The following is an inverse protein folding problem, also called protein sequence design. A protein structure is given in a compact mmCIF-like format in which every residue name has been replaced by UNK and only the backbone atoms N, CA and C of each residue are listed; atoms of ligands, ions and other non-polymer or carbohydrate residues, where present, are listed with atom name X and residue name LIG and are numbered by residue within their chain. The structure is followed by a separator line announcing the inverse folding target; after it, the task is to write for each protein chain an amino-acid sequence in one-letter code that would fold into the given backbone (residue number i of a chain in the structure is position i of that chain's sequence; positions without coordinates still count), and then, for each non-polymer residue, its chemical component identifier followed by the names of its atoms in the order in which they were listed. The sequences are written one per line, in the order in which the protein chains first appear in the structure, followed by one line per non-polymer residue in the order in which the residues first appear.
data_IF_759880048482
#
_entry.id   IF_759880048482
#
_cell.length_a   1.000
_cell.length_b   1.000
_cell.length_c   1.000
_cell.angle_alpha   90.00
_cell.angle_beta   90.00
_cell.angle_gamma   90.00
#
_symmetry.space_group_name_H-M   'P 1'
#
loop_
_entity.id
_entity.type
_entity.pdbx_description
1 polymer ?
#
# COMPACT_ATOMS: atom_id res chain seq x y z
N UNK A 1 0.46 -4.34 -68.02
CA UNK A 1 -1.06 -5.16 -69.10
C UNK A 1 -1.64 -4.53 -67.68
N UNK A 2 -2.34 -3.84 -68.50
CA UNK A 2 -3.43 -3.66 -68.71
C UNK A 2 -5.20 -3.92 -67.37
N UNK A 3 -4.65 -2.92 -67.14
CA UNK A 3 -6.63 -2.19 -67.51
C UNK A 3 -7.73 -2.99 -67.34
N UNK A 4 -9.29 -2.45 -67.36
CA UNK A 4 -9.45 -1.29 -67.41
C UNK A 4 -10.76 -1.43 -66.51
N UNK A 5 -11.73 -0.61 -66.16
CA UNK A 5 -12.82 0.43 -66.71
C UNK A 5 -13.70 -0.30 -65.79
N UNK A 6 -14.63 0.48 -65.21
CA UNK A 6 -15.78 1.78 -65.07
C UNK A 6 -17.02 1.89 -65.25
N UNK A 7 -17.53 2.69 -64.97
CA UNK A 7 -19.04 3.38 -65.34
C UNK A 7 -19.96 3.50 -64.41
N UNK A 8 -20.31 4.81 -63.56
CA UNK A 8 -20.90 5.98 -63.87
C UNK A 8 -22.41 5.89 -64.04
N UNK A 9 -22.86 6.27 -63.10
CA UNK A 9 -24.23 7.32 -63.03
C UNK A 9 -25.74 7.19 -64.26
N UNK A 10 -26.54 8.16 -64.42
CA UNK A 10 -26.83 8.84 -63.17
C UNK A 10 -28.45 9.15 -63.01
N UNK A 11 -28.70 9.86 -62.29
CA UNK A 11 -30.11 10.96 -61.97
C UNK A 11 -31.16 10.71 -62.96
N UNK A 12 -32.24 10.61 -61.52
CA UNK A 12 -34.03 11.17 -62.38
C UNK A 12 -34.37 12.08 -61.42
N UNK A 13 -34.81 13.72 -61.21
CA UNK A 13 -35.54 14.26 -60.27
C UNK A 13 -37.42 14.30 -60.87
N UNK A 14 -38.00 14.35 -59.76
CA UNK A 14 -38.93 15.14 -60.15
C UNK A 14 -39.97 15.53 -58.95
N UNK A 15 -39.80 17.30 -58.90
CA UNK A 15 -40.90 17.81 -58.34
C UNK A 15 -42.08 17.72 -58.76
N UNK A 16 -43.74 17.61 -58.34
CA UNK A 16 -44.65 18.31 -58.38
C UNK A 16 -45.03 18.91 -57.06
N UNK A 17 -45.33 20.68 -57.41
CA UNK A 17 -46.28 21.68 -56.53
C UNK A 17 -47.82 21.23 -56.66
N UNK A 18 -48.41 22.11 -55.82
CA UNK A 18 -49.73 22.39 -55.87
C UNK A 18 -50.69 21.76 -54.79
N UNK A 19 -51.41 22.57 -53.68
CA UNK A 19 -51.76 23.92 -53.80
C UNK A 19 -52.76 23.98 -52.88
N UNK A 20 -53.52 24.84 -52.35
CA UNK A 20 -54.73 25.56 -51.54
C UNK A 20 -55.15 24.75 -50.64
N UNK A 21 -55.16 25.56 -49.17
CA UNK A 21 -56.05 26.61 -48.62
C UNK A 21 -56.72 26.54 -47.22
N UNK A 22 -57.15 27.36 -46.80
CA UNK A 22 -57.75 26.91 -45.59
C UNK A 22 -59.34 27.10 -44.73
N UNK A 23 -59.66 26.03 -43.85
CA UNK A 23 -60.44 26.36 -42.97
C UNK A 23 -60.11 26.57 -41.43
N UNK A 24 -60.81 27.80 -41.15
CA UNK A 24 -60.95 27.80 -39.32
C UNK A 24 -61.48 27.24 -38.70
N UNK A 25 -61.76 26.76 -37.36
CA UNK A 25 -62.24 25.54 -36.11
C UNK A 25 -61.65 25.55 -35.23
N UNK A 26 -62.03 26.67 -34.50
CA UNK A 26 -62.04 26.59 -33.07
C UNK A 26 -62.48 25.46 -32.35
N UNK A 27 -61.64 24.73 -31.79
CA UNK A 27 -62.46 23.73 -30.56
C UNK A 27 -61.24 23.53 -29.58
N UNK A 28 -61.21 24.88 -28.65
CA UNK A 28 -60.14 24.19 -27.54
C UNK A 28 -60.78 22.93 -26.57
N UNK A 29 -60.06 21.83 -26.79
CA UNK A 29 -60.25 20.60 -25.56
C UNK A 29 -59.18 21.41 -25.05
N UNK A 30 -58.91 21.32 -23.76
CA UNK A 30 -57.84 21.69 -22.55
C UNK A 30 -58.00 19.97 -21.87
N UNK A 31 -56.32 19.68 -22.23
CA UNK A 31 -56.07 18.37 -22.23
C UNK A 31 -54.97 18.53 -20.84
N UNK A 32 -55.40 18.10 -19.74
CA UNK A 32 -54.36 18.43 -18.50
C UNK A 32 -53.71 17.32 -18.31
N UNK A 33 -52.55 17.52 -18.90
CA UNK A 33 -51.31 16.83 -18.36
C UNK A 33 -51.19 16.70 -16.98
N UNK A 34 -51.28 15.30 -16.93
CA UNK A 34 -51.13 14.68 -15.75
C UNK A 34 -49.69 14.80 -15.13
N UNK A 35 -48.96 15.61 -15.01
CA UNK A 35 -47.25 15.09 -14.46
C UNK A 35 -47.45 13.83 -13.71
N UNK A 36 -47.20 12.95 -14.04
CA UNK A 36 -46.83 11.32 -12.79
C UNK A 36 -45.33 11.85 -12.94
N UNK A 37 -45.08 12.30 -11.48
CA UNK A 37 -43.37 12.42 -11.21
C UNK A 37 -43.09 11.25 -10.69
N UNK A 38 -42.82 10.39 -11.50
CA UNK A 38 -41.60 9.24 -11.02
C UNK A 38 -40.73 9.61 -10.49
N UNK A 39 -41.02 9.60 -9.14
CA UNK A 39 -39.44 9.71 -8.12
C UNK A 39 -39.07 8.55 -8.60
N UNK A 40 -37.77 8.63 -8.71
CA UNK A 40 -36.66 8.19 -9.48
C UNK A 40 -36.23 8.15 -7.76
N UNK A 41 -36.45 6.82 -6.93
CA UNK A 41 -35.48 6.67 -5.85
C UNK A 41 -34.03 6.39 -6.53
N UNK A 42 -33.40 7.46 -6.63
CA UNK A 42 -31.79 7.23 -6.44
C UNK A 42 -31.59 6.18 -5.88
N UNK A 43 -30.94 4.77 -6.53
CA UNK A 43 -30.51 4.19 -5.74
C UNK A 43 -29.01 4.99 -4.64
N UNK A 44 -28.67 4.46 -3.41
CA UNK A 44 -27.95 4.96 -2.49
C UNK A 44 -26.46 5.10 -3.51
N UNK A 45 -25.97 6.34 -3.52
CA UNK A 45 -24.66 6.27 -4.31
C UNK A 45 -23.55 5.49 -3.46
N UNK A 46 -22.97 4.40 -3.96
CA UNK A 46 -21.82 3.70 -3.15
C UNK A 46 -20.76 4.84 -2.85
N UNK A 47 -20.74 4.95 -1.09
CA UNK A 47 -19.43 5.61 -0.47
C UNK A 47 -18.25 4.95 -1.53
N UNK A 48 -17.76 6.18 -1.90
CA UNK A 48 -16.15 6.11 -2.36
C UNK A 48 -14.93 6.17 -1.29
N UNK A 49 -13.82 5.22 -1.91
CA UNK A 49 -12.55 5.77 -0.45
C UNK A 49 -12.55 7.35 -0.29
N UNK A 50 -11.93 7.34 0.58
CA UNK A 50 -11.95 9.22 0.96
C UNK A 50 -10.60 9.24 -0.03
N UNK A 51 -10.29 10.72 -0.36
CA UNK A 51 -9.53 11.29 -0.85
C UNK A 51 -8.66 11.44 0.20
N UNK A 52 -8.77 11.88 1.93
CA UNK A 52 -7.92 11.81 2.76
C UNK A 52 -8.83 11.39 3.65
N UNK A 53 -8.30 11.36 4.84
CA UNK A 53 -9.03 11.31 6.44
C UNK A 53 -8.26 12.58 7.22
N UNK A 54 -9.28 13.04 8.41
CA UNK A 54 -8.57 13.28 8.73
C UNK A 54 -7.86 12.61 10.43
N UNK A 55 -6.97 13.49 11.05
CA UNK A 55 -6.56 12.78 12.23
C UNK A 55 -7.80 12.20 13.06
N UNK A 56 -8.72 12.69 13.20
CA UNK A 56 -9.82 12.16 14.78
C UNK A 56 -10.46 10.88 13.42
N UNK A 57 -10.63 10.72 12.43
CA UNK A 57 -11.23 9.89 11.70
C UNK A 57 -10.38 8.99 11.22
N UNK A 58 -8.50 9.12 11.26
CA UNK A 58 -8.01 7.87 11.25
C UNK A 58 -8.03 7.23 12.19
N UNK A 59 -7.73 8.27 13.54
CA UNK A 59 -8.01 7.83 14.60
C UNK A 59 -9.03 6.91 15.13
N UNK A 60 -10.28 7.35 14.95
CA UNK A 60 -11.47 6.23 15.27
C UNK A 60 -11.51 5.03 13.89
N UNK A 61 -10.99 4.94 12.60
CA UNK A 61 -10.60 3.54 11.90
C UNK A 61 -9.84 3.04 12.52
N UNK A 62 -8.67 3.15 12.95
CA UNK A 62 -7.71 2.29 13.69
C UNK A 62 -8.63 1.78 14.40
N UNK A 63 -8.54 2.67 15.66
CA UNK A 63 -9.66 2.17 16.79
C UNK A 63 -10.72 1.17 16.45
N UNK A 64 -11.31 1.33 15.53
CA UNK A 64 -12.81 0.54 15.36
C UNK A 64 -12.44 -1.09 14.68
N UNK A 65 -11.03 -1.11 13.91
CA UNK A 65 -11.00 -1.99 12.61
C UNK A 65 -9.87 -2.51 13.51
N UNK A 66 -9.24 -2.14 14.60
CA UNK A 66 -7.87 -3.11 15.93
C UNK A 66 -8.67 -3.79 16.59
N UNK A 67 -8.05 -5.58 17.22
CA UNK A 67 -7.77 -6.08 17.67
C UNK A 67 -7.35 -6.11 18.77
N UNK A 68 -7.37 -6.70 20.02
CA UNK A 68 -6.39 -6.84 21.09
C UNK A 68 -5.22 -7.60 20.54
N UNK A 69 -3.91 -6.46 21.26
CA UNK A 69 -2.95 -6.99 20.63
C UNK A 69 -2.35 -8.43 21.27
N UNK A 70 -1.57 -9.47 19.79
CA UNK A 70 -1.01 -10.63 20.46
C UNK A 70 0.34 -10.19 20.11
N UNK A 71 1.02 -11.68 20.45
CA UNK A 71 2.43 -11.59 20.59
C UNK A 71 2.96 -12.53 19.83
N UNK A 72 3.80 -12.31 19.02
CA UNK A 72 5.28 -12.52 18.43
C UNK A 72 6.16 -12.87 18.40
N UNK A 73 7.14 -13.11 18.68
CA UNK A 73 8.99 -13.41 18.71
C UNK A 73 9.44 -13.24 18.16
N UNK A 74 9.42 -12.41 17.75
CA UNK A 74 11.02 -10.88 16.63
C UNK A 74 10.05 -9.65 17.28
N UNK A 75 11.33 -8.91 16.71
CA UNK A 75 11.35 -7.39 17.20
C UNK A 75 10.26 -7.03 15.77
N UNK A 76 10.77 -7.02 14.57
CA UNK A 76 10.11 -6.95 12.90
C UNK A 76 10.59 -5.26 12.80
N UNK A 77 11.57 -4.99 12.88
CA UNK A 77 11.77 -3.62 13.08
C UNK A 77 11.84 -3.15 11.14
N UNK A 78 12.59 -4.39 10.68
CA UNK A 78 12.69 -5.11 9.29
C UNK A 78 12.94 -6.13 8.51
N UNK A 79 12.19 -6.07 7.65
CA UNK A 79 11.90 -7.84 7.31
C UNK A 79 12.76 -8.97 7.53
N UNK A 80 13.09 -10.02 6.99
CA UNK A 80 13.75 -11.24 7.08
C UNK A 80 13.67 -12.01 5.23
N UNK A 81 13.12 -11.09 4.74
CA UNK A 81 12.64 -11.69 3.47
C UNK A 81 13.65 -11.14 2.34
N UNK A 82 14.64 -11.69 2.19
CA UNK A 82 15.50 -11.01 1.42
C UNK A 82 14.96 -11.10 -0.66
N UNK A 83 14.22 -11.37 -0.63
CA UNK A 83 13.84 -11.14 -2.20
C UNK A 83 11.99 -11.23 -1.92
N UNK A 84 12.06 -10.13 -0.96
CA UNK A 84 10.70 -9.41 -1.27
C UNK A 84 9.92 -8.66 -2.70
N UNK A 85 11.37 -7.88 -2.86
CA UNK A 85 11.38 -7.75 -4.34
C UNK A 85 11.13 -8.13 -5.54
N UNK A 86 11.31 -9.34 -5.55
CA UNK A 86 10.97 -10.35 -6.64
C UNK A 86 9.24 -10.43 -7.09
N UNK A 87 8.33 -10.20 -6.16
CA UNK A 87 6.61 -10.03 -6.17
C UNK A 87 6.38 -8.80 -7.37
N UNK A 88 7.37 -7.67 -7.10
CA UNK A 88 7.08 -6.67 -8.04
C UNK A 88 7.02 -6.87 -9.47
N UNK A 89 7.86 -7.67 -10.00
CA UNK A 89 8.06 -8.05 -11.35
C UNK A 89 6.36 -8.89 -11.48
N UNK A 90 6.00 -10.05 -11.14
CA UNK A 90 4.92 -10.61 -11.35
C UNK A 90 3.75 -9.41 -11.16
N UNK A 91 3.68 -8.44 -9.99
CA UNK A 91 2.60 -7.45 -10.11
C UNK A 91 2.33 -6.40 -11.42
N UNK A 92 3.36 -6.08 -11.62
CA UNK A 92 3.94 -5.44 -13.39
C UNK A 92 3.33 -5.90 -14.35
N UNK A 93 3.55 -7.43 -14.41
CA UNK A 93 3.66 -8.17 -15.33
C UNK A 93 1.77 -8.53 -15.24
N UNK A 94 1.26 -8.77 -14.36
CA UNK A 94 -0.62 -9.27 -14.08
C UNK A 94 -1.47 -7.48 -14.01
N UNK A 95 -0.27 -6.03 -14.18
CA UNK A 95 -1.24 -5.10 -14.28
C UNK A 95 -1.98 -4.76 -13.02
N UNK A 96 -1.36 -5.25 -11.53
CA UNK A 96 -1.40 -4.93 -10.10
C UNK A 96 -1.92 -3.64 -10.08
N UNK A 97 -2.83 -2.99 -10.08
CA UNK A 97 -2.79 -1.32 -9.62
C UNK A 97 -4.23 -0.80 -8.81
N UNK A 98 -4.16 -0.12 -8.38
CA UNK A 98 -5.20 1.03 -7.70
C UNK A 98 -5.80 -0.02 -6.64
N UNK A 99 -6.88 0.25 -6.38
CA UNK A 99 -8.16 -0.49 -4.91
C UNK A 99 -7.40 -0.18 -3.84
N UNK A 100 -7.75 -0.95 -2.94
CA UNK A 100 -7.04 -1.77 -1.48
C UNK A 100 -5.65 -2.45 -1.60
N UNK A 101 -4.95 -1.77 -0.89
CA UNK A 101 -3.57 -2.88 -0.72
C UNK A 101 -3.54 -3.02 0.69
N UNK A 102 -3.58 -4.79 0.93
CA UNK A 102 -3.40 -5.09 2.67
C UNK A 102 -1.78 -5.54 2.56
N UNK A 103 -1.60 -5.29 3.55
CA UNK A 103 0.26 -6.20 3.84
C UNK A 103 0.02 -6.69 5.37
N UNK A 104 1.83 -6.77 5.20
CA UNK A 104 1.68 -7.61 7.36
C UNK A 104 3.07 -7.19 7.59
N UNK A 105 3.55 -6.53 8.56
CA UNK A 105 5.13 -6.71 8.61
C UNK A 105 5.63 -4.65 8.99
N UNK A 106 6.84 -4.99 8.63
CA UNK A 106 7.49 -3.58 8.48
C UNK A 106 7.11 -2.69 7.00
N UNK A 107 8.47 -1.76 6.88
CA UNK A 107 8.78 -0.53 5.90
C UNK A 107 8.17 -1.45 4.17
N UNK A 108 8.86 -2.98 4.37
CA UNK A 108 8.45 -3.31 2.63
C UNK A 108 7.42 -3.24 1.97
N UNK A 109 5.87 -2.34 3.08
CA UNK A 109 4.93 -3.22 2.40
C UNK A 109 4.56 -1.49 1.72
N UNK A 110 5.47 -0.52 2.01
CA UNK A 110 5.59 0.60 1.03
C UNK A 110 6.49 0.60 -0.37
N UNK A 111 7.16 -0.35 -0.41
CA UNK A 111 7.90 -0.58 -1.75
C UNK A 111 6.41 -1.70 -2.72
N UNK A 112 5.56 -2.24 -2.08
CA UNK A 112 4.46 -2.84 -2.64
C UNK A 112 3.34 -1.31 -3.56
N UNK A 113 3.18 -0.93 -2.07
CA UNK A 113 2.31 0.74 -2.39
C UNK A 113 2.90 1.17 -3.73
N UNK A 114 4.20 1.41 -3.26
CA UNK A 114 4.64 2.31 -4.56
C UNK A 114 4.56 1.40 -6.11
N UNK A 115 4.64 0.21 -5.79
CA UNK A 115 4.41 -0.50 -7.26
C UNK A 115 2.95 -0.22 -7.57
N UNK A 116 1.87 -0.86 -6.64
CA UNK A 116 1.03 -1.24 -7.16
C UNK A 116 -0.35 0.46 -7.04
N UNK A 117 0.40 1.35 -6.52
CA UNK A 117 -0.26 2.52 -6.52
C UNK A 117 -2.32 2.84 -6.16
N UNK A 118 -2.42 2.26 -5.09
CA UNK A 118 -3.35 1.86 -4.13
C UNK A 118 -3.75 3.17 -3.79
N UNK A 119 -5.47 3.58 -3.94
CA UNK A 119 -5.97 4.39 -3.41
C UNK A 119 -5.80 4.23 -1.28
N UNK A 120 -6.24 3.69 -1.39
CA UNK A 120 -5.84 3.04 0.27
C UNK A 120 -4.75 2.01 0.70
N UNK A 121 -4.41 1.90 1.83
CA UNK A 121 -3.21 1.03 2.73
C UNK A 121 -3.43 0.46 3.83
N UNK A 122 -3.89 -0.59 4.17
CA UNK A 122 -4.22 -1.23 5.13
C UNK A 122 -3.00 -2.21 5.85
N UNK A 123 -1.94 -1.98 6.81
CA UNK A 123 -0.73 -2.85 7.55
C UNK A 123 -1.68 -3.41 8.24
N UNK A 124 -1.53 -4.75 8.32
CA UNK A 124 -1.77 -5.42 9.60
C UNK A 124 -1.07 -6.16 10.25
N UNK A 125 -0.66 -6.49 11.55
CA UNK A 125 0.01 -7.01 12.41
C UNK A 125 -0.65 -7.50 13.36
N UNK A 126 -0.21 -9.07 14.31
CA UNK A 126 -1.41 -9.40 15.44
C UNK A 126 -0.41 -7.98 16.53
N UNK A 127 0.39 -7.96 16.27
CA UNK A 127 1.37 -7.03 17.31
C UNK A 127 0.92 -5.25 17.28
N UNK A 128 0.66 -4.79 18.45
CA UNK A 128 0.62 -3.49 18.30
C UNK A 128 1.84 -2.52 18.38
N UNK A 129 3.49 -3.40 18.48
CA UNK A 129 4.60 -3.10 18.16
C UNK A 129 4.65 -2.33 16.37
N UNK A 130 4.43 -3.48 15.68
CA UNK A 130 3.97 -2.85 13.98
C UNK A 130 3.01 -1.88 13.75
N UNK A 131 2.15 -1.38 14.49
CA UNK A 131 1.64 0.11 14.63
C UNK A 131 2.27 1.01 14.84
N UNK A 132 2.25 1.01 16.16
CA UNK A 132 3.64 1.93 16.58
C UNK A 132 4.77 2.10 15.51
N UNK A 133 5.34 0.86 14.70
CA UNK A 133 6.51 1.51 14.51
C UNK A 133 6.27 1.63 12.74
N UNK A 134 5.31 1.50 12.45
CA UNK A 134 4.67 2.42 11.25
C UNK A 134 3.86 4.11 11.27
N UNK A 135 3.37 4.11 12.61
CA UNK A 135 3.30 5.62 13.21
C UNK A 135 4.38 6.48 13.47
N UNK A 136 6.23 5.36 13.76
CA UNK A 136 6.94 6.37 13.63
C UNK A 136 7.50 6.40 11.96
N UNK A 137 7.49 5.53 11.33
CA UNK A 137 7.79 6.29 9.61
C UNK A 137 6.70 7.29 9.30
N UNK A 138 5.82 6.84 9.51
CA UNK A 138 3.90 8.71 9.40
C UNK A 138 4.95 9.61 9.74
N UNK A 139 5.61 9.52 11.13
CA UNK A 139 6.39 10.92 11.74
C UNK A 139 7.54 11.12 10.85
N UNK A 140 8.70 10.31 10.46
CA UNK A 140 9.43 10.77 9.11
C UNK A 140 8.79 11.16 8.03
N UNK A 141 8.09 10.40 7.59
CA UNK A 141 7.13 10.34 6.38
C UNK A 141 6.69 12.27 6.34
N UNK A 142 6.01 12.83 7.56
CA UNK A 142 5.42 14.28 7.40
C UNK A 142 6.29 15.12 7.28
N UNK A 143 7.87 14.69 8.10
CA UNK A 143 8.60 15.83 8.09
C UNK A 143 9.60 15.63 7.25
N UNK A 144 9.48 14.77 6.67
CA UNK A 144 10.78 14.75 5.42
C UNK A 144 9.99 15.17 3.86
N UNK A 145 10.76 16.10 3.45
CA UNK A 145 10.54 16.30 1.76
C UNK A 145 10.69 15.83 0.39
N UNK A 146 11.83 14.33 1.05
CA UNK A 146 12.53 13.96 -0.21
C UNK A 146 12.93 12.29 0.45
N UNK A 147 13.62 11.87 -0.40
CA UNK A 147 14.26 10.65 0.44
C UNK A 147 15.48 10.71 0.68
N UNK A 148 16.12 11.78 0.66
CA UNK A 148 17.73 12.19 1.35
C UNK A 148 17.02 12.17 3.01
N UNK A 149 16.10 13.15 2.99
CA UNK A 149 15.84 14.19 4.56
C UNK A 149 14.96 12.50 5.04
N UNK A 150 14.44 11.82 4.51
CA UNK A 150 13.38 10.44 4.76
C UNK A 150 14.99 9.52 5.81
N UNK A 151 15.63 9.29 5.11
CA UNK A 151 17.08 8.47 5.55
C UNK A 151 17.59 9.72 6.23
N UNK A 152 17.81 10.44 6.62
CA UNK A 152 18.59 11.20 7.35
C UNK A 152 17.95 11.25 8.86
N UNK A 153 16.40 11.71 9.10
CA UNK A 153 15.45 11.51 9.61
C UNK A 153 15.45 10.03 10.31
N UNK A 154 15.75 9.48 9.82
CA UNK A 154 15.46 7.51 10.25
C UNK A 154 16.59 7.38 10.88
N UNK A 155 18.19 7.86 10.52
CA UNK A 155 19.20 7.37 10.92
C UNK A 155 19.93 8.27 11.68
N UNK A 156 18.91 9.46 11.48
CA UNK A 156 19.62 10.80 13.24
C UNK A 156 21.02 11.05 12.19
N UNK A 157 21.40 11.27 10.98
CA UNK A 157 22.63 11.82 10.80
C UNK A 157 22.42 13.47 10.35
N UNK A 158 23.38 14.44 9.98
CA UNK A 158 22.93 15.72 9.53
C UNK A 158 22.52 15.80 8.30
N UNK A 159 21.42 16.66 8.23
CA UNK A 159 21.22 16.59 6.81
C UNK A 159 22.18 17.86 5.29
N UNK A 160 22.39 17.24 4.38
CA UNK A 160 23.79 17.61 3.34
C UNK A 160 22.42 18.78 2.94
N UNK A 161 23.77 20.44 2.74
CA UNK A 161 23.28 21.19 2.55
C UNK A 161 22.16 21.83 1.30
N UNK A 162 22.56 20.55 0.34
CA UNK A 162 21.70 20.42 -1.09
C UNK A 162 20.75 19.02 -0.88
N UNK A 163 19.93 19.05 0.06
CA UNK A 163 18.91 17.58 -0.19
C UNK A 163 17.98 17.31 -1.41
N UNK A 164 17.82 18.17 -1.96
CA UNK A 164 17.11 18.33 -3.35
C UNK A 164 18.36 17.33 -4.41
N UNK A 165 19.50 18.04 -4.36
CA UNK A 165 20.73 17.27 -5.30
C UNK A 165 20.52 15.99 -4.87
N UNK A 166 20.72 15.64 -3.76
CA UNK A 166 20.93 14.04 -2.92
C UNK A 166 19.34 13.74 -3.27
N UNK A 167 18.75 14.22 -3.48
CA UNK A 167 17.41 13.12 -3.40
C UNK A 167 17.50 12.22 -5.28
N UNK A 168 18.48 13.94 -5.77
CA UNK A 168 18.38 12.91 -7.43
C UNK A 168 19.32 11.71 -7.82
N UNK A 169 19.88 11.59 -6.92
CA UNK A 169 21.02 10.44 -6.86
C UNK A 169 20.58 9.11 -6.42
N UNK A 170 21.06 8.30 -6.88
CA UNK A 170 20.97 6.89 -6.93
C UNK A 170 21.10 6.23 -5.14
N UNK A 171 20.33 4.62 -4.62
CA UNK A 171 19.88 5.04 -3.06
C UNK A 171 20.73 4.39 -2.57
N UNK A 172 22.02 4.20 -3.57
CA UNK A 172 23.18 2.98 -3.15
C UNK A 172 24.22 4.67 -2.41
N UNK A 173 24.21 5.63 -3.21
CA UNK A 173 24.71 6.71 -2.87
C UNK A 173 23.96 7.73 -1.60
N UNK A 174 22.88 7.33 -1.89
CA UNK A 174 22.43 8.05 -0.52
C UNK A 174 22.51 7.66 0.75
N UNK A 175 22.78 5.71 0.83
CA UNK A 175 22.50 4.70 2.07
C UNK A 175 24.11 5.12 2.36
N UNK A 176 25.00 5.20 1.37
CA UNK A 176 26.52 5.46 1.24
C UNK A 176 26.83 6.87 2.36
N UNK A 177 26.48 8.11 2.28
CA UNK A 177 25.98 9.31 2.67
C UNK A 177 25.84 8.83 4.00
N UNK A 178 24.58 8.38 4.39
CA UNK A 178 24.06 8.54 6.07
C UNK A 178 25.09 7.14 6.38
N UNK A 179 25.92 6.40 5.79
CA UNK A 179 26.54 5.24 6.81
C UNK A 179 28.18 6.07 7.18
N UNK A 180 28.90 6.97 5.83
CA UNK A 180 29.88 7.64 5.50
C UNK A 180 29.73 8.89 6.66
N UNK A 181 28.60 9.15 6.75
CA UNK A 181 28.22 10.55 7.82
C UNK A 181 28.62 10.33 9.29
N UNK A 182 29.56 11.05 9.95
CA UNK A 182 30.06 10.78 11.91
C UNK A 182 28.34 11.12 12.28
N UNK A 183 28.42 10.23 13.29
CA UNK A 183 27.48 10.08 14.05
C UNK A 183 26.99 11.75 14.58
N UNK A 184 26.13 12.62 14.70
CA UNK A 184 26.11 13.94 15.36
C UNK A 184 25.26 13.96 16.33
N UNK A 185 24.80 13.85 17.38
CA UNK A 185 24.46 13.63 18.86
C UNK A 185 23.08 14.37 18.55
N UNK A 186 23.44 16.26 18.03
CA UNK A 186 22.79 16.90 18.23
C UNK A 186 22.17 16.85 16.79
N UNK A 187 22.03 15.55 15.89
CA UNK A 187 20.88 15.44 14.88
C UNK A 187 20.13 14.25 15.19
N UNK A 188 20.98 13.12 16.03
CA UNK A 188 20.01 12.68 16.35
C UNK A 188 18.89 13.34 17.41
N UNK A 189 19.57 13.80 18.42
CA UNK A 189 18.83 14.53 19.35
C UNK A 189 17.34 15.41 18.43
N UNK A 190 18.00 15.87 17.45
CA UNK A 190 16.80 16.80 16.77
C UNK A 190 15.72 15.83 16.17
N UNK A 191 16.53 14.86 15.57
CA UNK A 191 15.23 13.67 14.69
C UNK A 191 14.00 13.26 15.71
N UNK A 192 15.09 12.48 16.69
CA UNK A 192 14.23 11.90 17.62
C UNK A 192 13.04 13.33 17.77
N UNK A 193 13.12 14.45 18.22
CA UNK A 193 12.04 15.62 19.10
C UNK A 193 11.28 15.58 18.27
N UNK A 194 11.85 16.07 16.77
CA UNK A 194 10.70 16.40 15.69
C UNK A 194 9.86 15.09 15.35
N UNK A 195 10.16 14.33 14.74
CA UNK A 195 9.45 12.73 14.94
C UNK A 195 8.47 12.47 15.80
N UNK A 196 8.80 12.65 17.29
CA UNK A 196 8.05 12.42 17.97
C UNK A 196 7.29 13.56 18.40
N UNK A 197 7.25 15.13 17.94
CA UNK A 197 6.10 16.31 17.54
C UNK A 197 5.67 15.40 16.45
N UNK A 198 5.58 15.19 16.00
CA UNK A 198 5.13 14.91 14.34
C UNK A 198 3.80 13.57 14.93
N UNK A 199 4.23 12.79 15.31
CA UNK A 199 3.71 11.57 16.16
C UNK A 199 2.73 11.95 16.82
N UNK A 200 2.63 12.82 17.74
CA UNK A 200 1.42 13.41 18.62
C UNK A 200 0.37 13.97 17.89
N UNK A 201 0.96 14.47 16.70
CA UNK A 201 -0.14 15.27 15.56
C UNK A 201 -0.79 14.02 14.94
N UNK A 202 -0.96 12.56 15.40
CA UNK A 202 -1.79 11.91 14.11
C UNK A 202 -3.04 11.31 14.68
N UNK A 203 -3.46 12.50 15.55
CA UNK A 203 -4.73 11.92 16.17
C UNK A 203 -4.86 10.66 17.24
N UNK A 204 -4.12 9.75 17.01
CA UNK A 204 -3.86 8.38 17.34
C UNK A 204 -3.60 8.55 19.07
N UNK A 205 -4.95 8.08 20.37
CA UNK A 205 -4.36 7.88 21.47
C UNK A 205 -2.88 7.02 21.28
N UNK A 206 -2.30 7.66 21.98
CA UNK A 206 -0.74 6.89 22.13
C UNK A 206 -0.18 6.80 24.61
N UNK A 207 -0.66 5.67 24.37
CA UNK A 207 -0.09 5.53 25.91
C UNK A 207 1.13 6.22 26.41
N UNK A 208 2.12 6.64 27.62
CA UNK A 208 3.12 6.73 27.70
C UNK A 208 4.33 5.88 27.67
N UNK A 209 3.62 4.29 27.59
CA UNK A 209 4.46 2.93 26.96
C UNK A 209 4.64 3.04 25.71
N UNK A 210 3.28 3.35 24.56
CA UNK A 210 3.74 3.70 23.10
C UNK A 210 4.44 4.49 22.71
N UNK A 211 4.27 5.44 23.15
CA UNK A 211 6.00 7.02 23.16
C UNK A 211 7.12 6.71 23.56
N UNK A 212 7.26 5.56 24.75
CA UNK A 212 8.48 4.62 25.09
C UNK A 212 8.96 3.87 23.85
N UNK A 213 7.80 3.27 23.33
CA UNK A 213 8.21 2.26 22.40
C UNK A 213 8.45 2.44 20.85
N UNK A 214 8.07 3.83 20.62
CA UNK A 214 8.59 4.56 19.29
C UNK A 214 9.85 4.97 19.35
N UNK A 215 10.33 5.34 20.43
CA UNK A 215 10.95 6.13 20.74
C UNK A 215 12.57 5.40 21.00
N UNK A 216 12.20 3.86 21.53
CA UNK A 216 13.07 2.85 21.15
C UNK A 216 13.46 2.31 19.90
N UNK A 217 12.52 2.21 19.18
CA UNK A 217 12.33 1.75 17.34
C UNK A 217 13.36 2.98 16.91
N UNK A 218 13.09 3.99 17.03
CA UNK A 218 13.76 5.16 16.51
C UNK A 218 15.49 5.22 17.25
N UNK A 219 15.40 4.50 18.19
CA UNK A 219 17.05 4.63 18.83
C UNK A 219 17.75 3.41 18.19
N UNK A 220 16.89 2.16 18.26
CA UNK A 220 17.67 1.55 17.16
C UNK A 220 17.67 1.46 15.81
N UNK A 221 17.11 2.41 15.26
CA UNK A 221 16.66 2.66 13.48
C UNK A 221 18.99 3.45 13.96
N UNK A 222 18.53 4.73 14.40
CA UNK A 222 19.85 5.39 14.50
C UNK A 222 20.97 4.99 15.04
N UNK A 223 20.89 3.83 16.00
CA UNK A 223 21.87 3.21 16.35
C UNK A 223 22.74 2.29 15.92
N UNK A 224 21.67 1.50 15.18
CA UNK A 224 22.45 0.27 14.07
C UNK A 224 22.68 0.49 12.62
N UNK A 225 21.62 2.04 12.49
CA UNK A 225 22.20 2.61 11.01
C UNK A 225 21.49 1.40 10.03
N UNK A 226 22.17 1.14 8.83
CA UNK A 226 21.45 0.69 7.66
C UNK A 226 21.69 -1.05 7.78
N UNK A 227 22.94 -1.13 8.94
CA UNK A 227 22.71 -2.63 9.24
C UNK A 227 22.39 -3.41 10.09
N UNK A 228 21.10 -2.71 10.52
CA UNK A 228 20.00 -3.07 11.30
C UNK A 228 19.65 -4.69 10.75
N UNK A 229 19.33 -6.04 11.56
CA UNK A 229 18.85 -6.75 10.99
C UNK A 229 17.66 -6.97 11.81
N UNK A 230 16.98 -8.33 11.65
CA UNK A 230 15.83 -8.80 12.17
C UNK A 230 15.90 -9.30 13.61
N UNK A 231 15.29 -9.45 14.59
CA UNK A 231 16.10 -10.09 16.02
C UNK A 231 14.71 -10.40 16.23
N UNK A 232 15.33 -11.71 16.97
CA UNK A 232 14.17 -12.51 17.68
C UNK A 232 14.36 -12.66 19.19
N UNK A 233 13.22 -13.15 19.70
CA UNK A 233 13.33 -13.57 21.29
C UNK A 233 13.35 -15.07 21.28
N UNK A 234 14.24 -15.16 22.63
CA UNK A 234 14.24 -16.55 23.01
C UNK A 234 14.67 -17.90 22.12
N UNK A 235 15.32 -17.40 20.61
CA UNK A 235 15.88 -17.89 19.41
C UNK A 235 17.17 -17.69 19.08
N UNK A 236 17.91 -18.70 19.09
CA UNK A 236 19.24 -17.65 18.45
C UNK A 236 18.89 -17.15 17.42
N UNK A 237 19.93 -16.01 17.55
CA UNK A 237 19.95 -15.36 16.43
C UNK A 237 20.52 -15.50 14.86
N UNK A 238 19.82 -15.41 13.62
CA UNK A 238 20.09 -15.54 12.80
C UNK A 238 20.94 -15.05 11.62
N UNK A 239 22.25 -15.15 11.68
CA UNK A 239 23.25 -14.48 10.94
C UNK A 239 22.94 -14.38 9.62
N UNK A 240 22.19 -15.46 9.11
CA UNK A 240 21.58 -15.00 7.30
C UNK A 240 20.45 -14.48 7.23
N UNK A 241 19.78 -13.60 8.01
CA UNK A 241 19.03 -12.60 7.59
C UNK A 241 19.78 -11.57 7.46
N UNK A 242 18.85 -10.54 6.28
CA UNK A 242 19.11 -9.54 5.33
C UNK A 242 19.40 -8.30 6.37
N UNK A 243 20.38 -7.49 6.29
CA UNK A 243 20.54 -6.16 6.98
C UNK A 243 19.15 -5.47 5.76
N UNK A 244 19.05 -4.09 6.83
CA UNK A 244 18.39 -2.85 6.11
C UNK A 244 18.94 -2.63 4.61
N UNK A 245 20.28 -2.58 4.85
CA UNK A 245 20.89 -1.98 3.45
C UNK A 245 20.51 -3.25 2.32
N UNK A 246 20.78 -4.80 2.75
CA UNK A 246 20.55 -5.59 1.51
C UNK A 246 19.22 -5.22 1.27
N UNK A 247 18.16 -5.15 1.85
CA UNK A 247 16.40 -5.54 1.82
C UNK A 247 16.07 -4.03 0.85
N UNK A 248 17.01 -2.49 1.28
CA UNK A 248 16.50 -1.63 0.42
C UNK A 248 17.36 -1.45 -0.47
N UNK A 249 18.60 -2.07 -1.05
CA UNK A 249 19.45 -2.51 -2.08
C UNK A 249 19.14 -3.37 -3.09
N UNK A 250 18.06 -4.06 -2.79
CA UNK A 250 17.12 -5.30 -3.72
C UNK A 250 16.97 -5.02 -4.64
N UNK A 251 16.99 -6.31 -5.86
CA UNK A 251 16.35 -5.96 -7.08
C UNK A 251 14.88 -6.59 -7.16
N UNK A 252 14.50 -6.59 -8.19
CA UNK A 252 13.02 -7.68 -8.89
C UNK A 252 14.15 -8.61 -9.58
N UNK A 253 13.31 -9.45 -9.98
CA UNK A 253 13.62 -10.37 -10.96
C UNK A 253 14.15 -10.07 -12.62
N UNK A 254 14.35 -8.79 -12.80
CA UNK A 254 14.39 -8.07 -14.01
C UNK A 254 15.50 -6.87 -13.91
N UNK A 255 15.88 -7.33 -12.17
CA UNK A 255 17.47 -6.62 -11.76
C UNK A 255 17.22 -5.24 -11.80
N UNK A 256 15.73 -4.59 -11.50
CA UNK A 256 15.90 -3.27 -11.33
C UNK A 256 15.84 -3.01 -9.51
N UNK A 257 16.07 -2.07 -9.57
CA UNK A 257 15.94 -1.47 -8.09
C UNK A 257 14.39 -1.28 -8.10
N UNK A 258 13.79 -1.77 -6.92
CA UNK A 258 12.14 -1.31 -7.03
C UNK A 258 11.34 -1.00 -5.41
N UNK A 259 12.66 -0.83 -4.37
CA UNK A 259 12.07 -0.29 -2.88
C UNK A 259 11.79 0.97 -3.35
N UNK A 260 10.72 1.61 -2.40
CA UNK A 260 10.03 2.79 -2.71
C UNK A 260 11.30 4.01 -2.35
N UNK A 261 12.16 3.49 -1.64
CA UNK A 261 13.06 5.00 -2.21
C UNK A 261 14.15 4.45 -2.98
N UNK A 262 13.55 3.67 -3.80
CA UNK A 262 14.54 3.63 -4.96
C UNK A 262 14.42 5.14 -5.93
N UNK A 263 13.19 5.61 -5.74
CA UNK A 263 13.16 6.30 -6.80
C UNK A 263 12.55 8.15 -6.03
N UNK A 264 12.94 8.88 -6.36
CA UNK A 264 11.78 9.95 -5.58
C UNK A 264 10.53 10.27 -5.91
N UNK A 265 10.01 9.34 -7.63
CA UNK A 265 8.14 9.61 -7.83
C UNK A 265 7.93 8.29 -6.68
N UNK A 266 8.25 7.57 -6.64
CA UNK A 266 7.97 6.24 -5.63
C UNK A 266 8.12 6.50 -4.15
N UNK A 267 8.94 7.10 -3.91
CA UNK A 267 8.74 7.74 -2.23
C UNK A 267 7.47 8.79 -2.03
N UNK A 268 7.65 9.97 -2.84
CA UNK A 268 6.48 11.08 -2.96
C UNK A 268 5.31 10.39 -3.10
N UNK A 269 5.00 9.37 -3.92
CA UNK A 269 3.76 8.77 -3.82
C UNK A 269 3.34 8.13 -2.57
N UNK A 270 4.06 7.22 -1.84
CA UNK A 270 4.21 6.83 -0.70
C UNK A 270 3.78 7.80 0.70
N UNK A 271 4.45 8.89 0.42
CA UNK A 271 4.74 10.11 1.23
C UNK A 271 3.03 10.80 1.40
N UNK A 272 2.94 11.27 -0.15
CA UNK A 272 1.31 11.57 -0.47
C UNK A 272 0.56 10.79 0.07
N UNK A 273 -0.17 9.56 0.54
CA UNK A 273 -0.93 8.33 1.11
C UNK A 273 -0.63 8.69 2.31
N UNK A 274 0.42 9.05 3.47
CA UNK A 274 1.00 9.12 4.54
C UNK A 274 0.42 10.72 4.76
N UNK A 275 0.54 11.74 3.95
CA UNK A 275 0.51 12.84 4.57
C UNK A 275 -1.73 13.05 4.45
N UNK A 276 -2.35 12.16 3.66
CA UNK A 276 -3.42 11.91 3.65
C UNK A 276 -3.92 10.84 4.50
N UNK A 277 -3.12 10.69 5.58
CA UNK A 277 -3.83 9.21 6.49
C UNK A 277 -4.39 7.90 5.58
N UNK A 278 -4.04 7.61 4.45
CA UNK A 278 -4.48 6.90 3.82
C UNK A 278 -3.50 5.37 3.72
N UNK A 279 -2.88 5.16 4.41
CA UNK A 279 -1.68 4.27 5.05
C UNK A 279 -2.08 4.09 6.52
N UNK A 280 -3.40 3.18 6.60
CA UNK A 280 -3.96 2.82 7.99
C UNK A 280 -3.11 1.57 8.52
N UNK A 281 -2.14 1.26 9.69
CA UNK A 281 -1.67 0.78 10.31
C UNK A 281 -2.94 -0.48 11.20
N UNK A 282 -2.64 -1.75 11.73
CA UNK A 282 -4.17 -1.76 12.43
C UNK A 282 -3.47 -3.21 13.35
N UNK A 283 -3.83 -3.27 14.26
CA UNK A 283 -4.01 -4.49 15.15
C UNK A 283 -4.74 -5.61 14.99
N UNK A 284 -4.31 -6.73 14.18
CA UNK A 284 -4.87 -7.68 13.71
C UNK A 284 -4.74 -9.37 13.45
N UNK A 285 -5.47 -10.46 13.86
CA UNK A 285 -4.97 -11.66 13.60
C UNK A 285 -6.22 -11.78 12.39
N UNK A 286 -4.73 -12.68 11.13
CA UNK A 286 -5.53 -12.74 9.97
C UNK A 286 -6.60 -13.97 10.29
N UNK A 287 -6.36 -14.73 11.36
CA UNK A 287 -7.54 -15.98 11.60
C UNK A 287 -8.25 -15.16 11.97
N UNK A 288 -7.90 -13.55 13.18
CA UNK A 288 -8.71 -13.06 13.89
C UNK A 288 -10.58 -13.08 13.48
N UNK A 289 -11.43 -12.29 14.19
CA UNK A 289 -12.76 -12.84 14.16
C UNK A 289 -12.91 -11.07 13.88
N UNK A 290 -12.18 -10.11 13.40
CA UNK A 290 -12.70 -8.72 13.75
C UNK A 290 -11.78 -7.89 12.47
N UNK A 291 -10.46 -7.80 12.52
CA UNK A 291 -9.90 -7.08 11.45
C UNK A 291 -9.95 -7.34 10.29
N UNK A 292 -9.85 -8.25 9.46
CA UNK A 292 -9.93 -8.72 7.85
C UNK A 292 -11.50 -8.39 7.28
N UNK A 293 -12.42 -9.02 8.27
CA UNK A 293 -13.53 -8.85 8.07
C UNK A 293 -14.33 -7.47 8.26
N UNK A 294 -13.56 -6.42 9.33
CA UNK A 294 -14.05 -5.28 9.26
C UNK A 294 -13.29 -4.45 8.11
N UNK A 295 -12.25 -4.53 7.24
CA UNK A 295 -11.78 -4.16 6.57
C UNK A 295 -12.43 -4.56 4.83
N UNK A 296 -12.88 -6.18 5.16
CA UNK A 296 -13.73 -6.32 4.18
C UNK A 296 -14.78 -5.11 3.89
N UNK A 297 -15.51 -5.19 5.06
CA UNK A 297 -16.89 -4.30 5.09
C UNK A 297 -16.63 -2.98 4.62
N UNK A 298 -15.66 -2.45 5.11
CA UNK A 298 -15.33 -0.87 4.78
C UNK A 298 -15.26 -0.77 3.48
N UNK A 299 -14.56 -1.67 3.46
CA UNK A 299 -13.86 -1.55 1.08
C UNK A 299 -15.60 -1.94 0.91
N UNK A 300 -15.82 -2.73 0.86
CA UNK A 300 -17.60 -3.21 0.19
C UNK A 300 -18.36 -2.12 0.34
N UNK A 301 -18.52 -1.38 1.63
CA UNK A 301 -19.43 -0.42 1.41
C UNK A 301 -19.02 1.00 0.76
N UNK A 302 -18.00 0.92 -0.18
CA UNK A 302 -17.25 1.99 -0.90
C UNK A 302 -16.89 1.46 -1.87
N UNK A 303 -17.58 0.41 -2.31
CA UNK A 303 -17.14 -0.40 -3.89
C UNK A 303 -15.85 0.00 -4.29
N UNK A 304 -14.98 -0.63 -3.35
CA UNK A 304 -13.17 -0.93 -3.71
C UNK A 304 -13.01 -2.21 -3.55
N UNK A 305 -12.21 -2.48 -4.13
CA UNK A 305 -11.92 -4.04 -3.74
C UNK A 305 -10.01 -4.21 -3.50
N UNK A 306 -9.90 -5.21 -3.15
CA UNK A 306 -8.40 -5.34 -2.50
C UNK A 306 -7.59 -5.87 -3.92
N UNK A 307 -6.54 -5.14 -4.10
CA UNK A 307 -6.03 -5.02 -5.34
C UNK A 307 -4.79 -6.18 -4.97
N UNK A 308 -4.02 -6.47 -3.93
CA UNK A 308 -3.09 -7.09 -3.55
C UNK A 308 -2.83 -7.27 -1.87
N UNK A 309 -2.95 -8.57 -1.48
CA UNK A 309 -2.36 -8.61 0.01
C UNK A 309 -1.44 -9.64 0.27
N UNK A 310 -0.15 -8.66 0.71
CA UNK A 310 0.92 -9.32 1.03
C UNK A 310 0.69 -9.82 2.43
N UNK A 311 0.66 -11.19 2.80
CA UNK A 311 0.75 -12.33 3.78
C UNK A 311 2.21 -12.15 4.34
N UNK A 312 3.08 -12.02 3.30
CA UNK A 312 4.22 -12.61 4.22
C UNK A 312 4.39 -14.21 4.56
N UNK A 313 5.33 -14.47 5.22
CA UNK A 313 4.98 -16.11 5.96
C UNK A 313 4.24 -16.77 6.61
N UNK A 314 3.04 -15.28 7.55
CA UNK A 314 2.22 -15.66 8.00
C UNK A 314 1.45 -17.00 7.74
N UNK A 315 1.53 -17.35 6.95
CA UNK A 315 0.65 -18.67 6.80
C UNK A 315 0.62 -19.92 6.89
N UNK A 316 2.32 -19.88 7.35
CA UNK A 316 3.02 -21.49 7.73
C UNK A 316 3.07 -21.23 9.38
N UNK A 317 2.75 -20.26 10.12
CA UNK A 317 2.19 -20.03 11.59
C UNK A 317 0.24 -20.65 12.00
N UNK A 318 -0.32 -20.10 10.56
CA UNK A 318 -1.19 -20.40 10.55
C UNK A 318 -1.61 -22.16 10.32
N UNK A 319 -1.05 -22.89 9.72
CA UNK A 319 -1.31 -24.04 9.39
C UNK A 319 -0.32 -25.08 10.80
N UNK A 320 0.59 -24.27 11.08
CA UNK A 320 0.88 -24.98 12.31
C UNK A 320 0.22 -24.99 13.55
N UNK A 321 -0.64 -24.34 13.99
CA UNK A 321 -1.89 -23.81 14.71
C UNK A 321 -3.07 -24.49 14.58
N UNK A 322 -3.34 -24.69 13.40
CA UNK A 322 -4.63 -24.72 12.62
C UNK A 322 -5.87 -24.26 12.49
N UNK A 323 -5.50 -22.89 12.40
CA UNK A 323 -6.05 -21.36 12.00
C UNK A 323 -6.40 -21.37 10.53
N UNK A 324 -5.73 -21.74 9.94
CA UNK A 324 -5.49 -21.67 8.21
C UNK A 324 -7.11 -21.40 7.65
N UNK A 325 -7.88 -21.97 8.47
CA UNK A 325 -8.80 -22.23 7.20
C UNK A 325 -9.65 -21.58 7.76
N UNK A 326 -9.64 -20.65 9.25
CA UNK A 326 -10.24 -19.11 9.54
C UNK A 326 -9.54 -18.17 8.65
N UNK A 327 -8.35 -18.36 8.86
CA UNK A 327 -8.18 -17.03 7.32
C UNK A 327 -8.18 -17.01 5.85
N UNK A 328 -8.33 -18.53 5.66
CA UNK A 328 -9.13 -18.72 4.25
C UNK A 328 -10.56 -18.30 4.26
N UNK A 329 -10.99 -18.42 5.47
CA UNK A 329 -12.01 -17.37 4.81
C UNK A 329 -12.45 -16.45 5.36
N UNK A 330 -11.56 -15.85 6.06
CA UNK A 330 -11.61 -14.52 5.94
C UNK A 330 -10.76 -13.65 4.29
N UNK A 331 -10.18 -13.97 3.89
CA UNK A 331 -9.63 -13.34 2.65
C UNK A 331 -10.61 -13.87 1.24
N UNK A 332 -11.72 -15.12 1.52
CA UNK A 332 -12.41 -14.91 0.95
C UNK A 332 -13.84 -14.43 0.78
N UNK A 333 -13.85 -13.78 1.94
CA UNK A 333 -14.88 -12.82 2.46
C UNK A 333 -13.91 -11.40 1.94
N UNK A 334 -13.19 -11.27 1.82
CA UNK A 334 -12.08 -9.37 0.94
C UNK A 334 -13.33 -9.35 -0.24
N UNK A 335 -13.37 -8.09 -0.33
CA UNK A 335 -14.01 -7.72 -2.04
C UNK A 335 -12.56 -7.99 -2.91
N UNK A 336 -12.52 -8.70 -4.07
CA UNK A 336 -11.93 -9.20 -4.83
C UNK A 336 -12.46 -8.78 -6.23
N UNK A 337 -11.52 -8.71 -7.31
CA UNK A 337 -11.65 -9.46 -8.68
C UNK A 337 -10.55 -10.06 -9.50
N UNK A 338 -10.59 -10.50 -10.52
CA UNK A 338 -10.24 -11.81 -11.19
C UNK A 338 -8.53 -11.22 -11.51
N UNK A 339 -8.04 -10.23 -11.39
CA UNK A 339 -6.90 -9.18 -10.89
C UNK A 339 -6.53 -9.13 -10.13
N UNK A 340 -7.32 -9.59 -8.30
CA UNK A 340 -6.61 -9.24 -7.39
C UNK A 340 -5.81 -10.79 -6.94
N UNK A 341 -4.52 -10.05 -6.20
CA UNK A 341 -3.43 -11.36 -6.02
C UNK A 341 -3.00 -11.42 -4.51
N UNK A 342 -2.66 -12.66 -4.21
CA UNK A 342 -2.28 -12.61 -2.75
C UNK A 342 -0.77 -12.61 -3.30
N UNK A 343 0.17 -11.93 -2.30
CA UNK A 343 1.34 -11.84 -2.36
C UNK A 343 1.94 -13.09 -1.08
N UNK A 344 2.78 -14.23 -0.99
CA UNK A 344 3.08 -15.03 -0.14
C UNK A 344 5.23 -15.13 0.09
N UNK A 345 5.40 -14.96 1.15
CA UNK A 345 6.71 -15.12 1.12
C UNK A 345 6.92 -17.13 1.66
N UNK A 346 7.43 -17.53 1.01
CA UNK A 346 7.90 -19.33 1.78
C UNK A 346 9.46 -19.20 1.16
N UNK A 347 9.58 -19.71 3.00
CA UNK A 347 11.27 -19.94 3.10
C UNK A 347 11.35 -21.69 2.91
N UNK A 348 11.62 -22.39 1.68
CA UNK A 348 12.58 -23.48 1.80
C UNK A 348 13.03 -24.22 2.40
N UNK A 349 13.75 -23.95 3.41
CA UNK A 349 14.51 -24.87 4.27
C UNK A 349 15.47 -25.75 3.78
N UNK A 350 16.65 -25.60 2.79
CA UNK A 350 17.48 -26.15 2.08
C UNK A 350 16.39 -27.41 1.23
N UNK A 351 15.07 -27.42 1.10
CA UNK A 351 14.07 -27.83 -0.08
C UNK A 351 14.47 -27.31 -1.44
N UNK A 352 14.32 -28.07 -2.53
CA UNK A 352 14.54 -27.54 -3.94
C UNK A 352 12.99 -27.02 -3.99
N UNK A 353 13.07 -25.85 -4.85
CA UNK A 353 11.49 -25.06 -4.81
C UNK A 353 11.96 -24.68 -6.40
N UNK A 354 10.84 -24.53 -7.47
CA UNK A 354 10.71 -24.40 -8.92
C UNK A 354 10.90 -22.84 -9.11
N UNK A 355 10.42 -21.82 -8.20
CA UNK A 355 10.52 -20.67 -7.83
C UNK A 355 11.87 -20.01 -6.89
N UNK A 356 12.48 -20.89 -6.71
CA UNK A 356 14.14 -20.33 -5.92
C UNK A 356 14.88 -19.99 -6.79
N UNK A 357 15.29 -18.62 -5.96
CA UNK A 357 16.42 -17.59 -6.44
C UNK A 357 17.65 -18.20 -6.23
N UNK A 358 18.88 -17.99 -6.75
CA UNK A 358 19.75 -18.45 -6.28
C UNK A 358 20.50 -17.59 -5.36
N UNK A 359 21.15 -17.26 -4.06
CA UNK A 359 21.61 -16.59 -3.27
C UNK A 359 20.74 -15.92 -2.18
N UNK A 360 19.26 -16.09 -2.67
CA UNK A 360 18.15 -15.99 -1.64
C UNK A 360 17.56 -16.90 -0.75
N UNK A 361 16.71 -16.27 0.44
CA UNK A 361 16.58 -17.12 1.47
C UNK A 361 15.23 -17.65 1.72
N UNK A 362 14.53 -16.51 1.31
CA UNK A 362 13.01 -16.16 0.82
C UNK A 362 12.73 -16.60 -0.90
N UNK A 363 11.21 -16.98 -0.92
CA UNK A 363 11.17 -17.07 -2.32
C UNK A 363 9.48 -16.14 -2.29
N UNK A 364 9.00 -15.45 -3.44
CA UNK A 364 7.88 -14.89 -3.57
C UNK A 364 6.86 -15.44 -4.40
N UNK A 365 5.97 -15.66 -4.09
CA UNK A 365 4.60 -16.72 -4.80
C UNK A 365 3.65 -15.31 -4.73
N UNK A 366 3.47 -15.43 -5.92
CA UNK A 366 1.90 -14.60 -6.45
C UNK A 366 0.80 -15.37 -6.70
N UNK A 367 -0.35 -15.25 -6.46
CA UNK A 367 -1.08 -16.24 -6.66
C UNK A 367 -2.61 -14.77 -6.93
N UNK A 368 -3.29 -15.50 -7.44
CA UNK A 368 -4.57 -15.08 -7.69
C UNK A 368 -5.69 -14.84 -6.46
N UNK A 369 -6.61 -14.02 -5.80
CA UNK A 369 -7.15 -14.77 -4.78
C UNK A 369 -8.33 -15.71 -5.31
N UNK A 370 -8.74 -15.61 -6.36
CA UNK A 370 -10.05 -16.90 -7.02
C UNK A 370 -9.39 -18.24 -7.74
N UNK A 371 -8.02 -18.13 -7.29
CA UNK A 371 -7.08 -19.61 -8.14
C UNK A 371 -7.20 -20.71 -6.67
#
# INVERSE_FOLDING_TARGET
MAATSGHRAPLLSRRYHSGVGPVRGVLQRRVAAVWLALGCAGAPAVAQLPARLSPAEFAALVERLSEPSGYFDTDNLVSNEDSYLHAVTGLRRHGVSGGAYLGVGPDQNFSYVAAIRPEMAFILDIRRDNLLEHLLFKGIFTLARNRMEYLCLLFGTPLPRDTAGWAARDLAALLEHVTDTRPDSAAAAGARRRVRSALLSSGIPLSPRDVQTIARFHDTFITLGPELRLTTFGRPARRDYPSYRELLLGTDLEGRRANFLAGESDFQFVRALQARNLIVPLVGDFAGPKTLKGVGRYLEERGARVSAFYTSNVEQYLFGDGSFTRFAGNVAALPHDERSVIIRSYFPYGRPHPHAVSGYLSIQLLQRVTA
#
